data_IF_493045544224
#
_entry.id   IF_493045544224
#
_cell.length_a   1.000
_cell.length_b   1.000
_cell.length_c   1.000
_cell.angle_alpha   90.00
_cell.angle_beta   90.00
_cell.angle_gamma   90.00
#
_symmetry.space_group_name_H-M   'P 1'
#
loop_
_entity.id
_entity.type
_entity.pdbx_description
1 polymer ?
#
# COMPACT_ATOMS: atom_id res chain seq x y z
N UNK A 1 13.56 -2.57 7.62
CA UNK A 1 13.90 -3.41 8.59
C UNK A 1 13.26 -4.46 8.84
N UNK A 2 12.93 -6.04 8.52
CA UNK A 2 11.77 -6.65 9.15
C UNK A 2 11.47 -6.67 10.77
N UNK A 3 10.62 -6.74 11.56
CA UNK A 3 10.57 -6.78 12.62
C UNK A 3 11.22 -8.45 13.16
N UNK A 4 12.12 -8.69 14.52
CA UNK A 4 11.87 -9.75 14.50
C UNK A 4 10.71 -10.67 15.08
N UNK A 5 10.69 -12.03 14.45
CA UNK A 5 9.19 -12.51 14.85
C UNK A 5 9.23 -13.27 16.46
N UNK A 6 8.32 -12.40 16.89
CA UNK A 6 7.84 -12.57 18.48
C UNK A 6 8.10 -13.75 18.64
N UNK A 7 8.67 -14.64 20.30
CA UNK A 7 8.88 -15.73 20.62
C UNK A 7 9.08 -17.17 19.37
N UNK A 8 9.97 -16.44 17.98
CA UNK A 8 10.13 -17.83 16.96
C UNK A 8 8.85 -18.33 15.97
N UNK A 9 8.21 -17.59 16.42
CA UNK A 9 6.94 -18.25 15.86
C UNK A 9 6.33 -18.18 14.67
N UNK A 10 6.46 -19.07 13.69
CA UNK A 10 6.32 -19.15 12.08
C UNK A 10 5.02 -19.51 11.97
N UNK A 11 4.12 -19.28 11.03
CA UNK A 11 2.81 -19.35 10.75
C UNK A 11 2.74 -19.82 8.91
N UNK A 12 3.55 -19.52 8.38
CA UNK A 12 3.56 -19.32 6.76
C UNK A 12 4.50 -20.96 6.35
N UNK A 13 4.34 -22.06 7.23
CA UNK A 13 4.75 -23.40 6.46
C UNK A 13 3.79 -24.37 8.14
N UNK A 14 3.52 -25.61 7.18
CA UNK A 14 2.83 -26.44 8.03
C UNK A 14 4.44 -26.95 8.81
N UNK A 15 5.27 -26.95 8.29
CA UNK A 15 6.28 -28.06 9.33
C UNK A 15 6.98 -26.71 10.67
N UNK A 16 6.86 -25.11 10.25
CA UNK A 16 7.10 -24.06 11.18
C UNK A 16 6.01 -24.33 12.16
N UNK A 17 4.72 -24.54 11.91
CA UNK A 17 3.54 -24.46 12.73
C UNK A 17 3.67 -25.67 14.08
N UNK A 18 3.79 -26.54 13.38
CA UNK A 18 3.94 -27.75 13.62
C UNK A 18 5.63 -27.84 14.83
N UNK A 19 6.19 -27.61 14.43
CA UNK A 19 7.67 -27.06 15.24
C UNK A 19 7.04 -25.61 16.45
N UNK A 20 6.67 -24.82 15.97
CA UNK A 20 6.30 -23.78 16.93
C UNK A 20 7.04 -22.80 17.34
N UNK A 21 7.31 -21.88 18.47
CA UNK A 21 7.41 -21.22 18.73
C UNK A 21 8.69 -21.51 20.14
N UNK A 22 9.06 -20.24 21.09
CA UNK A 22 9.93 -21.01 21.95
C UNK A 22 9.24 -21.59 23.42
N UNK A 23 7.68 -21.61 23.02
CA UNK A 23 6.72 -22.37 24.08
C UNK A 23 5.88 -23.89 23.36
N UNK A 24 7.32 -24.35 22.05
CA UNK A 24 6.70 -25.59 21.95
C UNK A 24 5.80 -25.37 20.37
N UNK A 25 4.82 -26.40 20.32
CA UNK A 25 4.07 -26.41 19.28
C UNK A 25 2.39 -25.56 18.96
N UNK A 26 2.45 -24.90 18.08
CA UNK A 26 1.04 -23.42 17.87
C UNK A 26 -0.08 -24.86 18.05
N UNK A 27 0.38 -25.62 17.14
CA UNK A 27 -1.12 -26.81 16.82
C UNK A 27 -0.68 -28.34 17.34
N UNK A 28 -1.48 -29.06 17.97
CA UNK A 28 -1.43 -30.52 17.80
C UNK A 28 -2.17 -30.88 17.02
N UNK A 29 -2.02 -32.26 16.10
CA UNK A 29 -2.62 -32.63 15.00
C UNK A 29 -3.60 -33.50 15.75
N UNK A 30 -5.11 -33.29 15.25
CA UNK A 30 -6.13 -34.34 15.83
C UNK A 30 -6.79 -33.40 16.71
N UNK A 31 -5.88 -32.56 17.86
CA UNK A 31 -6.09 -32.37 19.16
C UNK A 31 -6.55 -31.02 19.22
N UNK A 32 -7.17 -30.13 18.75
CA UNK A 32 -7.83 -28.45 19.08
C UNK A 32 -7.74 -28.01 20.01
N UNK A 33 -8.21 -28.50 21.37
CA UNK A 33 -8.37 -28.08 22.32
C UNK A 33 -7.04 -28.05 23.23
N UNK A 34 -6.00 -28.65 22.88
CA UNK A 34 -4.48 -28.84 23.22
C UNK A 34 -3.66 -28.00 22.43
N UNK A 35 -3.99 -27.93 21.40
CA UNK A 35 -3.72 -26.45 20.59
C UNK A 35 -3.82 -25.35 20.96
N UNK A 36 -2.33 -24.86 21.49
CA UNK A 36 -2.24 -23.91 22.19
C UNK A 36 -2.47 -22.60 21.64
N UNK A 37 -3.38 -22.11 20.04
CA UNK A 37 -2.92 -21.54 19.13
C UNK A 37 -4.44 -21.21 19.20
N UNK A 38 -5.24 -22.48 19.14
CA UNK A 38 -6.90 -22.39 19.41
C UNK A 38 -7.25 -21.92 20.49
N UNK A 39 -6.54 -22.42 21.95
CA UNK A 39 -6.55 -21.87 23.29
C UNK A 39 -6.72 -20.23 23.29
N UNK A 40 -5.56 -19.81 22.46
CA UNK A 40 -5.59 -18.08 22.72
C UNK A 40 -6.50 -17.73 21.77
N UNK A 41 -6.85 -17.87 20.99
CA UNK A 41 -8.18 -17.46 19.76
C UNK A 41 -9.47 -17.73 19.96
N UNK A 42 -9.83 -18.70 21.58
CA UNK A 42 -10.69 -18.97 22.03
C UNK A 42 -11.08 -18.70 23.32
N UNK A 43 -9.53 -17.58 23.76
CA UNK A 43 -9.29 -16.94 24.83
C UNK A 43 -9.41 -17.62 25.98
N UNK A 44 -8.85 -18.56 26.35
CA UNK A 44 -8.70 -19.82 26.93
C UNK A 44 -7.27 -19.68 27.71
N UNK A 45 -7.19 -18.49 28.07
CA UNK A 45 -5.54 -18.00 28.76
C UNK A 45 -5.29 -16.66 27.84
N UNK A 46 -3.74 -16.99 27.50
CA UNK A 46 -3.44 -15.37 27.19
C UNK A 46 -4.15 -15.05 25.62
N UNK A 47 -4.98 -13.95 26.17
CA UNK A 47 -5.59 -13.60 24.81
C UNK A 47 -5.41 -13.23 23.95
N UNK A 48 -5.75 -13.32 22.61
CA UNK A 48 -5.43 -12.58 21.05
C UNK A 48 -6.32 -12.22 20.70
N UNK A 49 -6.36 -10.79 20.10
CA UNK A 49 -5.71 -9.84 19.82
C UNK A 49 -5.03 -9.43 21.15
N UNK A 50 -3.74 -9.42 21.78
CA UNK A 50 -3.31 -8.67 22.67
C UNK A 50 -3.72 -7.09 23.26
N UNK A 51 -4.30 -6.31 22.28
CA UNK A 51 -4.99 -5.13 22.21
C UNK A 51 -5.78 -4.48 22.13
N UNK A 52 -7.08 -5.18 23.32
CA UNK A 52 -8.45 -5.29 22.98
C UNK A 52 -9.30 -4.90 22.03
N UNK A 53 -8.46 -5.71 20.40
CA UNK A 53 -9.16 -5.86 19.24
C UNK A 53 -10.44 -7.24 19.57
N UNK A 54 -11.56 -7.17 18.87
CA UNK A 54 -12.65 -7.85 19.08
C UNK A 54 -11.97 -8.94 18.71
N UNK A 55 -12.59 -10.30 19.87
CA UNK A 55 -12.38 -11.79 19.21
C UNK A 55 -12.20 -11.99 18.09
N UNK A 56 -11.63 -12.85 17.24
CA UNK A 56 -12.37 -13.99 16.00
C UNK A 56 -13.55 -14.35 16.36
N UNK A 57 -14.87 -14.23 15.23
CA UNK A 57 -16.00 -14.75 15.47
C UNK A 57 -16.08 -16.14 15.78
N UNK A 58 -17.34 -16.70 16.43
CA UNK A 58 -17.05 -18.06 16.68
C UNK A 58 -17.24 -19.06 15.66
N UNK A 59 -18.33 -18.59 14.55
CA UNK A 59 -17.49 -19.68 13.30
C UNK A 59 -16.56 -19.81 12.96
N UNK A 60 -15.17 -18.64 12.58
CA UNK A 60 -14.00 -18.58 11.90
C UNK A 60 -13.15 -19.50 12.98
N UNK A 61 -13.70 -19.52 14.63
CA UNK A 61 -12.77 -20.69 15.26
C UNK A 61 -13.51 -21.77 15.28
N UNK A 62 -14.35 -22.13 14.82
CA UNK A 62 -15.16 -23.75 14.49
C UNK A 62 -14.07 -24.28 13.13
N UNK A 63 -13.93 -23.05 12.54
CA UNK A 63 -13.03 -23.56 11.00
C UNK A 63 -11.85 -23.73 11.63
N UNK A 64 -11.40 -22.59 12.52
CA UNK A 64 -9.73 -23.19 12.75
C UNK A 64 -9.48 -24.49 13.75
N UNK A 65 -10.74 -24.91 14.50
CA UNK A 65 -10.90 -26.22 15.31
C UNK A 65 -11.16 -27.37 14.33
N UNK A 66 -11.71 -27.23 13.13
CA UNK A 66 -12.09 -28.60 12.84
C UNK A 66 -10.56 -28.15 11.47
N UNK A 67 -9.97 -27.28 10.87
CA UNK A 67 -9.04 -27.90 10.64
C UNK A 67 -7.56 -28.31 11.36
N UNK A 68 -7.50 -27.88 12.33
CA UNK A 68 -6.65 -28.72 13.27
C UNK A 68 -7.05 -30.22 13.71
N UNK A 69 -8.34 -30.39 13.52
CA UNK A 69 -8.86 -31.83 13.89
C UNK A 69 -8.44 -33.07 12.51
N UNK A 70 -8.96 -31.99 11.35
CA UNK A 70 -8.55 -32.43 10.08
C UNK A 70 -7.40 -32.96 9.83
N UNK A 71 -5.74 -32.69 10.86
CA UNK A 71 -4.55 -32.83 10.64
C UNK A 71 -4.05 -31.55 10.21
N UNK A 72 -3.95 -30.37 10.14
CA UNK A 72 -3.92 -29.24 9.40
C UNK A 72 -3.49 -29.57 8.19
N UNK A 73 -4.64 -29.15 7.11
CA UNK A 73 -4.54 -29.99 6.06
C UNK A 73 -3.87 -28.21 5.63
N UNK A 74 -2.49 -28.58 4.90
CA UNK A 74 -1.81 -27.64 4.39
C UNK A 74 -2.29 -27.89 2.90
N UNK A 75 -2.32 -26.92 1.98
CA UNK A 75 -1.99 -26.42 0.57
C UNK A 75 -0.22 -26.89 0.73
N UNK A 76 0.09 -28.02 -0.08
CA UNK A 76 1.56 -28.18 -0.81
C UNK A 76 1.27 -27.15 -1.54
N UNK A 77 1.84 -25.91 -0.26
CA UNK A 77 2.70 -25.20 -1.04
C UNK A 77 4.00 -25.58 -2.05
N UNK A 78 3.52 -25.02 -3.51
CA UNK A 78 4.65 -24.76 -4.21
C UNK A 78 5.65 -24.36 -3.84
N UNK A 79 7.11 -25.09 -3.09
CA UNK A 79 8.12 -24.77 -2.24
C UNK A 79 8.39 -22.85 -2.01
N UNK A 80 8.35 -22.97 -0.48
CA UNK A 80 8.64 -21.56 0.26
C UNK A 80 9.83 -21.29 -0.56
N UNK A 81 9.70 -19.79 -1.35
CA UNK A 81 11.21 -20.13 -2.21
C UNK A 81 12.23 -19.52 -1.37
N UNK A 82 13.43 -20.59 -1.54
CA UNK A 82 14.53 -20.31 -0.42
C UNK A 82 15.16 -19.51 -1.14
N UNK A 83 16.44 -18.74 -1.36
CA UNK A 83 17.32 -18.78 -2.34
C UNK A 83 17.67 -19.51 -3.49
N UNK A 84 17.40 -20.58 -2.80
CA UNK A 84 18.45 -21.97 -3.53
C UNK A 84 17.16 -22.50 -4.34
N UNK A 85 15.99 -22.08 -4.03
CA UNK A 85 14.66 -22.67 -4.95
C UNK A 85 13.49 -21.84 -4.98
N UNK A 86 14.11 -20.40 -5.30
CA UNK A 86 13.43 -19.47 -6.15
C UNK A 86 13.57 -19.36 -7.48
N UNK A 87 12.51 -19.30 -8.05
CA UNK A 87 12.80 -19.28 -9.57
C UNK A 87 12.98 -17.54 -10.21
N UNK A 88 14.43 -17.27 -10.10
CA UNK A 88 15.01 -16.58 -10.16
C UNK A 88 14.38 -15.62 -11.78
N UNK A 89 14.39 -16.20 -12.91
CA UNK A 89 13.90 -16.38 -13.89
C UNK A 89 12.35 -15.21 -13.79
N UNK A 90 11.42 -15.63 -13.15
CA UNK A 90 10.49 -15.40 -12.81
C UNK A 90 10.54 -13.41 -12.27
N UNK A 91 11.43 -13.85 -10.92
CA UNK A 91 12.08 -12.54 -10.38
C UNK A 91 12.44 -11.45 -11.39
N UNK A 92 13.23 -11.92 -11.99
CA UNK A 92 13.80 -10.64 -13.31
C UNK A 92 12.50 -9.84 -14.17
N UNK A 93 10.99 -10.50 -14.45
CA UNK A 93 10.03 -10.32 -15.26
C UNK A 93 9.28 -9.55 -14.38
N UNK A 94 9.67 -9.07 -12.77
CA UNK A 94 8.78 -8.26 -11.78
C UNK A 94 8.81 -6.63 -12.55
N UNK A 95 7.85 -6.01 -12.48
CA UNK A 95 7.97 -4.48 -13.08
C UNK A 95 9.22 -4.18 -12.45
N UNK A 96 9.56 -3.89 -11.40
CA UNK A 96 10.77 -3.02 -10.83
C UNK A 96 12.39 -3.19 -11.38
N UNK A 97 12.49 -4.57 -11.85
CA UNK A 97 13.74 -5.08 -12.52
C UNK A 97 14.42 -5.03 -14.19
N UNK A 98 13.15 -4.57 -14.57
CA UNK A 98 13.79 -4.33 -15.71
C UNK A 98 14.17 -2.69 -16.26
N UNK A 99 15.42 -2.67 -17.02
CA UNK A 99 15.89 -1.84 -17.04
C UNK A 99 14.82 -0.41 -17.87
N UNK A 100 15.51 0.80 -17.30
CA UNK A 100 14.80 1.81 -17.14
C UNK A 100 14.79 2.26 -19.33
N UNK A 101 14.13 2.13 -19.83
CA UNK A 101 14.41 2.45 -21.05
C UNK A 101 13.93 3.73 -21.71
N UNK A 102 14.13 4.74 -21.71
CA UNK A 102 14.62 6.02 -22.48
C UNK A 102 14.05 5.97 -23.47
N UNK A 103 12.79 6.74 -23.63
CA UNK A 103 11.58 6.90 -24.56
C UNK A 103 11.83 8.44 -25.32
N UNK A 104 12.02 8.52 -26.77
CA UNK A 104 11.76 9.85 -27.26
C UNK A 104 10.23 10.16 -26.75
N UNK A 105 10.08 11.15 -25.93
CA UNK A 105 9.01 12.25 -26.26
C UNK A 105 7.88 12.40 -27.11
N UNK A 106 6.66 11.99 -27.50
CA UNK A 106 6.24 12.26 -28.96
C UNK A 106 5.40 13.43 -28.87
N UNK A 107 5.80 14.24 -30.44
CA UNK A 107 5.42 15.60 -30.53
C UNK A 107 3.74 16.04 -30.92
N UNK A 108 3.44 15.91 -29.96
CA UNK A 108 1.64 16.09 -30.53
C UNK A 108 1.33 17.97 -31.12
N UNK A 109 0.83 18.39 -31.81
CA UNK A 109 0.49 19.61 -32.60
C UNK A 109 -0.90 20.09 -31.45
N UNK A 110 -0.28 21.69 -31.25
CA UNK A 110 -1.09 22.23 -30.56
C UNK A 110 -1.20 22.01 -28.67
N UNK A 111 -0.95 20.84 -28.83
CA UNK A 111 -0.44 20.32 -27.05
C UNK A 111 0.13 21.52 -26.39
N UNK A 112 0.06 21.85 -25.04
CA UNK A 112 0.50 22.31 -23.92
C UNK A 112 1.36 21.22 -23.18
N UNK A 113 2.98 21.90 -23.57
CA UNK A 113 3.96 20.81 -22.63
C UNK A 113 4.96 21.75 -21.86
N UNK A 114 4.83 21.26 -20.61
CA UNK A 114 6.00 22.31 -19.95
C UNK A 114 7.47 21.14 -19.42
N UNK A 115 6.60 19.72 -19.07
CA UNK A 115 7.48 18.38 -19.12
C UNK A 115 7.30 17.70 -20.09
N UNK A 116 8.45 16.71 -20.60
CA UNK A 116 8.86 15.77 -21.56
C UNK A 116 7.64 14.60 -20.80
N UNK A 117 7.41 14.72 -20.18
CA UNK A 117 6.00 13.43 -19.44
C UNK A 117 4.85 14.20 -20.48
N UNK A 118 4.13 15.26 -20.54
CA UNK A 118 3.09 16.19 -21.16
C UNK A 118 2.63 15.54 -22.23
N UNK A 119 4.11 15.60 -23.10
CA UNK A 119 3.77 14.65 -24.14
C UNK A 119 3.21 13.36 -24.31
N UNK A 120 3.75 13.03 -23.66
CA UNK A 120 2.99 11.27 -23.30
C UNK A 120 1.52 11.42 -22.97
N UNK A 121 1.40 12.44 -21.85
CA UNK A 121 -0.43 12.61 -21.62
C UNK A 121 -0.78 13.16 -23.12
N UNK A 122 -0.25 14.20 -23.59
CA UNK A 122 -0.92 14.64 -24.91
C UNK A 122 -1.22 13.67 -26.10
N UNK A 123 -0.60 12.85 -26.55
CA UNK A 123 -0.14 12.04 -27.21
C UNK A 123 -1.72 10.66 -26.66
N UNK A 124 -1.83 10.30 -25.45
CA UNK A 124 -2.99 9.63 -24.77
C UNK A 124 -4.20 10.34 -25.58
N UNK A 125 -4.25 11.95 -24.79
CA UNK A 125 -5.49 12.57 -25.27
C UNK A 125 -5.58 12.59 -26.58
N UNK A 126 -4.88 12.83 -27.70
CA UNK A 126 -5.43 13.13 -28.57
C UNK A 126 -5.20 11.31 -29.40
N UNK A 127 -4.91 10.90 -28.88
CA UNK A 127 -5.27 9.15 -29.63
C UNK A 127 -6.58 8.74 -29.44
N UNK A 128 -7.50 9.31 -28.08
CA UNK A 128 -9.17 9.34 -27.63
C UNK A 128 -9.39 10.68 -28.10
N UNK A 129 -9.36 11.10 -28.95
CA UNK A 129 -10.00 12.54 -29.65
C UNK A 129 -10.22 13.50 -28.81
N UNK A 130 -9.41 13.53 -27.62
CA UNK A 130 -9.68 14.86 -26.53
C UNK A 130 -8.65 15.71 -26.24
N UNK A 131 -9.05 17.03 -25.99
CA UNK A 131 -7.64 18.04 -25.80
C UNK A 131 -7.61 17.89 -24.50
N UNK A 132 -6.97 18.70 -23.83
CA UNK A 132 -6.12 19.56 -22.98
C UNK A 132 -7.25 20.32 -22.15
N UNK A 133 -7.25 20.08 -20.85
CA UNK A 133 -8.48 21.58 -20.39
C UNK A 133 -7.88 22.63 -20.10
N UNK A 134 -7.84 23.67 -20.11
CA UNK A 134 -7.71 24.74 -19.71
C UNK A 134 -6.81 24.84 -18.47
N UNK A 135 -6.45 25.77 -18.51
CA UNK A 135 -5.54 26.13 -16.37
C UNK A 135 -6.29 26.24 -15.77
N UNK A 136 -6.34 25.37 -14.75
CA UNK A 136 -7.35 25.86 -13.57
C UNK A 136 -6.92 27.40 -13.09
N UNK A 137 -8.23 28.24 -12.57
CA UNK A 137 -7.71 29.35 -12.41
C UNK A 137 -7.24 29.43 -10.66
N UNK A 138 -6.70 30.05 -10.40
CA UNK A 138 -6.03 30.17 -9.28
C UNK A 138 -6.64 29.74 -7.73
N UNK A 139 -7.79 29.99 -7.74
CA UNK A 139 -8.79 29.71 -6.34
C UNK A 139 -9.39 27.55 -6.49
N UNK A 140 -9.37 27.38 -7.99
CA UNK A 140 -9.71 26.44 -8.43
C UNK A 140 -8.58 25.14 -8.20
N UNK A 141 -7.50 25.97 -8.38
CA UNK A 141 -6.33 25.24 -8.37
C UNK A 141 -6.01 25.33 -6.68
N UNK A 142 -6.31 25.61 -5.93
CA UNK A 142 -6.31 25.96 -4.34
C UNK A 142 -7.16 24.93 -3.45
N UNK A 143 -8.08 24.70 -4.42
CA UNK A 143 -9.16 24.21 -3.65
C UNK A 143 -8.84 23.18 -3.45
N UNK A 144 -8.60 22.57 -4.99
CA UNK A 144 -8.43 21.07 -5.07
C UNK A 144 -6.82 20.52 -4.46
N UNK A 145 -5.90 21.08 -4.47
CA UNK A 145 -4.94 21.23 -3.26
C UNK A 145 -4.77 21.14 -2.17
N UNK A 146 -5.74 21.43 -1.71
CA UNK A 146 -6.16 21.62 0.13
C UNK A 146 -6.55 20.28 0.56
N UNK A 147 -7.59 20.30 -0.60
CA UNK A 147 -8.75 18.79 -0.27
C UNK A 147 -7.64 17.81 -0.53
N UNK A 148 -6.92 17.72 -1.43
CA UNK A 148 -6.09 16.27 -1.58
C UNK A 148 -4.73 16.52 -0.83
N UNK A 149 -4.11 17.81 0.23
CA UNK A 149 -2.76 17.23 1.08
C UNK A 149 -4.09 17.49 2.51
N UNK A 150 -4.87 18.46 2.83
CA UNK A 150 -5.35 19.03 4.62
C UNK A 150 -6.19 18.26 4.49
N UNK A 151 -7.91 17.39 3.48
CA UNK A 151 -8.79 17.12 3.45
C UNK A 151 -10.06 17.87 3.68
N UNK A 152 -9.59 19.27 4.16
CA UNK A 152 -10.21 20.39 4.17
C UNK A 152 -10.53 21.04 3.09
N UNK A 153 -11.72 22.03 2.63
CA UNK A 153 -11.81 22.92 1.96
C UNK A 153 -11.17 24.64 2.62
N UNK A 154 -10.22 25.43 2.58
CA UNK A 154 -9.40 26.31 2.46
C UNK A 154 -10.38 27.16 2.88
N UNK A 155 -10.39 28.10 3.84
CA UNK A 155 -10.76 29.40 4.48
C UNK A 155 -11.30 30.57 3.96
N UNK A 156 -12.06 31.35 3.45
CA UNK A 156 -11.66 32.65 2.51
C UNK A 156 -10.80 33.29 2.96
N UNK A 157 -10.14 33.29 3.57
CA UNK A 157 -9.02 34.73 4.04
C UNK A 157 -7.79 34.08 3.67
N UNK A 158 -7.67 32.38 3.82
CA UNK A 158 -5.84 31.78 3.25
C UNK A 158 -5.83 31.62 1.59
N UNK A 159 -7.58 31.75 1.02
CA UNK A 159 -7.96 31.78 -0.48
C UNK A 159 -7.51 33.16 -0.80
N UNK A 160 -7.99 33.96 0.15
CA UNK A 160 -7.60 35.71 -0.89
C UNK A 160 -6.25 36.04 -0.50
N UNK A 161 -5.35 35.23 0.56
CA UNK A 161 -4.03 35.84 0.76
C UNK A 161 -3.13 34.80 -0.73
N UNK A 162 -3.41 33.51 -0.71
CA UNK A 162 -2.81 32.93 -1.45
C UNK A 162 -3.29 33.50 -3.13
N UNK A 163 -4.41 34.27 -3.29
CA UNK A 163 -4.70 34.15 -4.55
C UNK A 163 -3.91 36.00 -4.98
N UNK A 164 -3.42 36.70 -3.74
CA UNK A 164 -2.96 37.83 -3.78
C UNK A 164 -1.58 37.74 -4.21
N UNK A 165 -0.77 36.75 -2.95
CA UNK A 165 0.89 36.44 -2.81
C UNK A 165 0.96 36.00 -4.70
N UNK A 166 0.30 35.34 -5.10
CA UNK A 166 0.72 34.54 -6.80
C UNK A 166 0.90 35.16 -8.06
N UNK A 167 -0.30 36.53 -7.95
CA UNK A 167 -0.36 37.22 -8.79
C UNK A 167 -1.60 36.60 -9.98
N UNK A 168 -2.20 36.84 -10.27
CA UNK A 168 -2.99 36.50 -11.56
C UNK A 168 -2.59 36.13 -12.71
N UNK A 169 -3.46 35.06 -12.88
CA UNK A 169 -3.18 34.09 -14.06
C UNK A 169 -1.74 32.69 -14.90
N UNK A 170 -1.41 32.53 -13.90
CA UNK A 170 -0.52 31.20 -14.27
C UNK A 170 -0.04 30.47 -13.03
N UNK A 171 -1.22 29.21 -13.08
CA UNK A 171 -0.61 28.14 -12.01
C UNK A 171 0.69 27.53 -12.66
N UNK A 172 1.31 27.92 -13.77
CA UNK A 172 2.50 27.27 -13.82
C UNK A 172 3.90 27.14 -13.15
N UNK A 173 3.87 28.81 -12.25
CA UNK A 173 5.07 28.89 -11.00
C UNK A 173 4.94 27.72 -10.11
N UNK A 174 4.12 27.41 -9.64
CA UNK A 174 3.36 26.38 -8.51
C UNK A 174 4.10 25.24 -7.66
N UNK A 175 4.98 24.69 -8.53
CA UNK A 175 5.14 23.29 -8.73
C UNK A 175 6.07 23.15 -7.64
N UNK A 176 7.20 23.81 -7.55
CA UNK A 176 8.05 23.93 -6.60
C UNK A 176 8.10 25.25 -5.34
N UNK A 177 7.61 26.39 -5.51
CA UNK A 177 7.87 28.09 -4.35
C UNK A 177 6.87 27.22 -3.41
N UNK A 178 5.59 26.96 -3.58
CA UNK A 178 4.71 26.82 -3.27
C UNK A 178 4.85 25.55 -2.47
N UNK A 179 5.05 24.12 -2.54
CA UNK A 179 5.46 23.36 -1.42
C UNK A 179 7.10 23.82 -1.00
N UNK A 180 7.40 24.74 -0.78
CA UNK A 180 8.67 25.27 0.00
C UNK A 180 8.27 26.24 0.79
N UNK A 181 7.03 27.12 0.53
CA UNK A 181 6.87 27.55 1.26
C UNK A 181 5.93 27.20 2.71
N UNK A 182 5.11 26.32 2.57
CA UNK A 182 4.59 25.60 3.27
C UNK A 182 5.11 24.61 4.39
N UNK A 183 6.35 24.59 4.04
CA UNK A 183 7.13 23.65 4.60
C UNK A 183 7.87 24.38 5.91
N UNK A 184 8.25 25.46 5.34
CA UNK A 184 9.02 26.27 6.51
C UNK A 184 8.62 27.79 6.73
N UNK A 185 7.96 28.70 7.65
CA UNK A 185 7.71 29.52 7.95
C UNK A 185 8.99 30.60 7.71
N UNK A 186 9.08 31.46 6.77
CA UNK A 186 9.75 32.62 6.81
C UNK A 186 10.09 33.47 8.11
#
# INVERSE_FOLDING_TARGET
MAEPERSGLRLDSRDAILKGGEHGPAIILGNPDESRMIRYVRHQGKKMPALGKPKLSDPKIADLGKWVELGAPWPKATVVPTTDNYDWTKAREHWAWPPVKKVIPPTVSGARVRNPIDQFVAEGLYNEGLRQSPEAKVFVFFGRVFLDLVGLPPTPDELSEWTRQLGGNTAGKLNDQAVRCWLIPC
#
